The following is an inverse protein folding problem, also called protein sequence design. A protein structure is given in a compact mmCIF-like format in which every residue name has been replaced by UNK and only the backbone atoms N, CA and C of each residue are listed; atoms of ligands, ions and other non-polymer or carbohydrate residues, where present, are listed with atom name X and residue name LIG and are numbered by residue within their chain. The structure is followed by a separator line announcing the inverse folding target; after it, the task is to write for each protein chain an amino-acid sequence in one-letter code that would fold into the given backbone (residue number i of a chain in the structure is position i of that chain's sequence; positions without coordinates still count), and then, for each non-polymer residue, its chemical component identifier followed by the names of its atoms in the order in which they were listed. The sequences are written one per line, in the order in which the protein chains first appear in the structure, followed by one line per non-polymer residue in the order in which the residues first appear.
data_IF_110138847572
#
_entry.id   IF_110138847572
#
_cell.length_a   1.000
_cell.length_b   1.000
_cell.length_c   1.000
_cell.angle_alpha   90.00
_cell.angle_beta   90.00
_cell.angle_gamma   90.00
#
_symmetry.space_group_name_H-M   'P 1'
#
loop_
_entity.id
_entity.type
_entity.pdbx_description
1 polymer ?
#
# COMPACT_ATOMS: atom_id res chain seq x y z
N UNK A 1 16.64 -0.82 -9.71
CA UNK A 1 15.77 -0.08 -10.25
C UNK A 1 14.85 1.34 -9.38
N UNK A 2 14.42 2.37 -10.56
CA UNK A 2 13.94 3.12 -9.73
C UNK A 2 12.13 2.66 -9.18
N UNK A 3 11.73 1.54 -9.73
CA UNK A 3 10.35 0.93 -9.32
C UNK A 3 10.49 0.48 -7.73
N UNK A 4 11.68 -0.82 -7.60
CA UNK A 4 12.37 -0.98 -5.98
C UNK A 4 12.06 -0.11 -4.68
N UNK A 5 12.48 1.11 -5.19
CA UNK A 5 13.03 2.46 -4.78
C UNK A 5 11.33 3.05 -3.92
N UNK A 6 10.78 3.14 -5.30
CA UNK A 6 9.43 3.55 -5.11
C UNK A 6 8.14 2.28 -3.94
N UNK A 7 8.68 1.35 -4.32
CA UNK A 7 8.07 0.22 -3.51
C UNK A 7 8.16 0.14 -2.30
N UNK A 8 9.57 0.37 -1.69
CA UNK A 8 9.84 0.44 -0.18
C UNK A 8 9.99 1.64 0.71
N UNK A 9 9.67 3.01 -0.46
CA UNK A 9 9.06 4.29 -0.02
C UNK A 9 7.63 4.07 0.42
N UNK A 10 6.53 3.52 -0.84
CA UNK A 10 5.35 3.39 -0.26
C UNK A 10 5.19 2.38 0.81
N UNK A 11 5.59 0.93 1.03
CA UNK A 11 5.40 0.67 2.11
C UNK A 11 5.58 1.33 3.55
N UNK A 12 6.71 1.79 3.50
CA UNK A 12 7.23 2.97 4.81
C UNK A 12 6.15 4.01 4.91
N UNK A 13 5.23 4.05 3.68
CA UNK A 13 4.02 5.37 4.37
C UNK A 13 2.91 4.72 4.21
N UNK A 14 3.24 3.60 4.05
CA UNK A 14 1.73 2.89 4.45
C UNK A 14 1.42 2.34 5.68
N UNK A 15 2.47 2.14 6.16
CA UNK A 15 2.78 1.72 7.86
C UNK A 15 2.91 3.14 8.49
N UNK A 16 3.19 4.24 8.06
CA UNK A 16 3.12 5.57 9.00
C UNK A 16 1.79 6.02 8.79
N UNK A 17 0.63 5.53 7.74
CA UNK A 17 -0.81 6.14 7.91
C UNK A 17 -1.54 4.90 8.51
N UNK A 18 -1.14 3.77 8.59
CA UNK A 18 -1.72 2.68 9.59
C UNK A 18 -1.47 2.81 10.81
N UNK A 19 -0.42 3.53 11.39
CA UNK A 19 0.19 3.78 12.68
C UNK A 19 -0.77 5.04 12.95
N UNK A 20 -0.93 5.82 12.36
CA UNK A 20 -1.75 6.94 12.53
C UNK A 20 -3.28 7.26 12.98
N UNK A 21 -3.90 5.86 11.72
CA UNK A 21 -5.66 5.12 11.65
C UNK A 21 -5.54 4.19 12.99
N UNK A 22 -4.81 3.66 13.64
CA UNK A 22 -4.82 3.09 14.78
C UNK A 22 -5.23 4.09 15.75
N UNK A 23 -4.51 5.26 16.17
CA UNK A 23 -4.68 5.78 17.34
C UNK A 23 -5.67 7.23 17.11
N UNK A 24 -6.28 7.52 16.02
CA UNK A 24 -7.42 8.18 15.43
C UNK A 24 -8.28 6.87 15.98
N UNK A 25 -8.33 5.82 15.39
CA UNK A 25 -10.00 4.88 15.70
C UNK A 25 -9.65 4.82 17.43
N UNK A 26 -8.74 4.23 18.25
CA UNK A 26 -9.03 4.50 19.41
C UNK A 26 -9.69 5.43 20.06
N UNK A 27 -9.11 6.48 19.84
CA UNK A 27 -9.79 8.00 20.00
C UNK A 27 -11.21 8.45 19.34
N UNK A 28 -11.55 8.14 18.41
CA UNK A 28 -13.06 7.93 17.81
C UNK A 28 -13.82 7.36 18.88
N UNK A 29 -13.42 6.12 19.08
CA UNK A 29 -14.47 4.95 20.10
C UNK A 29 -14.43 5.57 21.17
N UNK A 30 -13.51 6.29 21.70
CA UNK A 30 -13.77 7.12 22.85
C UNK A 30 -14.76 7.49 23.23
N UNK A 31 -14.73 8.60 22.54
CA UNK A 31 -15.84 9.63 21.89
C UNK A 31 -16.99 9.63 21.57
N UNK A 32 -17.43 8.39 21.18
CA UNK A 32 -18.77 7.16 20.79
C UNK A 32 -18.63 7.12 22.32
N UNK A 33 -18.15 6.71 22.71
CA UNK A 33 -19.03 6.09 24.43
C UNK A 33 -19.11 6.87 24.96
N UNK A 34 -18.67 8.07 24.98
CA UNK A 34 -19.20 9.39 25.70
C UNK A 34 -20.47 10.22 25.18
N UNK A 35 -20.76 9.65 24.11
CA UNK A 35 -21.82 10.29 23.14
C UNK A 35 -22.97 9.28 23.87
N UNK A 36 -22.47 7.78 24.17
CA UNK A 36 -23.89 7.01 24.18
C UNK A 36 -23.82 7.48 25.87
N UNK A 37 -23.25 7.07 26.65
CA UNK A 37 -23.17 7.87 27.99
C UNK A 37 -24.19 8.98 27.97
N UNK A 38 -23.91 9.89 27.40
CA UNK A 38 -24.47 10.98 27.36
C UNK A 38 -26.28 11.08 26.94
N UNK A 39 -26.88 9.73 26.39
CA UNK A 39 -27.96 9.63 25.83
C UNK A 39 -28.01 9.89 24.44
N UNK A 40 -27.13 10.52 23.77
CA UNK A 40 -26.63 11.05 22.41
C UNK A 40 -26.89 9.73 21.28
N UNK A 41 -27.62 9.27 21.13
CA UNK A 41 -27.67 8.00 20.40
C UNK A 41 -28.08 8.43 18.70
N UNK A 42 -28.48 9.51 18.27
CA UNK A 42 -28.64 9.79 16.87
C UNK A 42 -26.81 10.22 16.75
N UNK A 43 -26.44 11.26 17.40
CA UNK A 43 -24.72 11.58 17.19
C UNK A 43 -23.95 10.47 17.36
N UNK A 44 -24.00 9.06 18.16
CA UNK A 44 -23.29 8.47 18.42
C UNK A 44 -23.26 7.20 17.03
N UNK A 45 -24.45 7.19 16.08
CA UNK A 45 -24.83 6.51 14.76
C UNK A 45 -24.32 6.89 14.00
N UNK A 46 -24.21 8.48 13.34
CA UNK A 46 -23.67 9.03 12.82
C UNK A 46 -21.86 8.78 12.62
N UNK A 47 -21.56 9.06 14.26
CA UNK A 47 -19.51 8.57 14.50
C UNK A 47 -19.42 7.26 14.11
N UNK A 48 -20.37 6.15 14.46
CA UNK A 48 -20.32 4.77 14.37
C UNK A 48 -20.20 4.64 12.84
N UNK A 49 -20.60 5.19 12.10
CA UNK A 49 -20.54 4.95 10.87
C UNK A 49 -19.03 5.66 10.04
N UNK A 50 -19.09 6.59 10.62
CA UNK A 50 -17.26 7.06 10.37
C UNK A 50 -16.19 6.17 10.62
N UNK A 51 -16.58 5.87 12.15
CA UNK A 51 -15.40 4.73 12.34
C UNK A 51 -15.35 3.50 11.52
N UNK A 52 -16.71 3.06 10.91
CA UNK A 52 -17.04 1.92 9.92
C UNK A 52 -16.21 2.36 8.51
N UNK A 53 -16.50 3.53 8.09
CA UNK A 53 -15.65 3.64 6.96
C UNK A 53 -13.97 4.30 6.99
N UNK A 54 -13.23 4.13 8.59
CA UNK A 54 -12.41 4.52 8.89
C UNK A 54 -11.42 3.12 8.81
N UNK A 55 -12.31 2.27 9.45
CA UNK A 55 -11.73 0.78 9.73
C UNK A 55 -11.51 0.49 8.15
N UNK A 56 -12.80 0.36 7.48
CA UNK A 56 -12.43 -0.17 6.22
C UNK A 56 -11.46 0.48 5.26
N UNK A 57 -10.76 1.69 5.68
CA UNK A 57 -9.85 2.12 4.81
C UNK A 57 -8.20 1.89 5.38
N UNK A 58 -8.22 1.49 7.31
CA UNK A 58 -7.38 0.93 7.34
C UNK A 58 -6.92 -0.56 6.70
N UNK A 59 -8.18 -1.08 6.65
CA UNK A 59 -7.86 -2.54 6.13
C UNK A 59 -7.44 -2.76 4.72
N UNK A 60 -7.59 -1.42 4.01
CA UNK A 60 -7.30 -1.46 2.95
C UNK A 60 -5.80 -1.11 2.63
N UNK A 61 -5.50 -0.27 3.39
CA UNK A 61 -4.13 0.07 3.60
C UNK A 61 -3.48 -0.84 4.03
N UNK A 62 -3.73 -2.12 4.39
CA UNK A 62 -2.72 -3.44 4.93
C UNK A 62 -2.91 -4.50 3.87
N UNK A 63 -3.90 -4.52 2.92
CA UNK A 63 -3.82 -4.93 1.80
C UNK A 63 -2.87 -4.26 0.64
N UNK A 64 -2.97 -2.84 0.70
CA UNK A 64 -2.41 -2.60 -0.29
C UNK A 64 -0.60 -2.35 0.23
N UNK A 65 0.04 -3.00 1.69
CA UNK A 65 1.02 -3.28 1.51
C UNK A 65 1.51 -4.32 2.02
N UNK A 66 0.93 -5.29 1.86
CA UNK A 66 0.97 -6.61 1.80
C UNK A 66 1.74 -7.03 0.27
N UNK A 67 0.58 -6.32 -1.18
CA UNK A 67 0.77 -6.39 -2.76
C UNK A 67 2.32 -5.84 -2.56
N UNK A 68 2.41 -4.47 -1.85
CA UNK A 68 3.75 -3.60 -2.03
C UNK A 68 4.91 -4.21 -1.98
N UNK A 69 4.87 -5.03 -0.81
CA UNK A 69 5.77 -6.33 -0.14
C UNK A 69 6.13 -7.53 -1.26
N UNK A 70 4.77 -8.22 -1.76
CA UNK A 70 4.93 -8.87 -2.83
C UNK A 70 5.51 -8.71 -3.90
N UNK A 71 5.40 -7.62 -4.68
CA UNK A 71 5.78 -6.62 -5.98
C UNK A 71 7.48 -6.95 -5.52
N UNK A 72 7.90 -5.98 -4.46
CA UNK A 72 9.05 -6.33 -3.73
C UNK A 72 9.83 -7.34 -3.93
N UNK A 73 9.37 -8.73 -3.58
CA UNK A 73 9.86 -9.85 -3.58
C UNK A 73 9.96 -10.46 -4.10
N UNK A 74 9.08 -10.01 -5.71
CA UNK A 74 9.12 -10.84 -6.99
C UNK A 74 10.25 -9.85 -7.98
N UNK A 75 10.49 -8.40 -8.10
CA UNK A 75 11.30 -7.66 -8.88
C UNK A 75 12.53 -7.97 -9.27
N UNK A 76 12.62 -8.78 -8.71
CA UNK A 76 14.26 -9.59 -9.49
C UNK A 76 13.41 -10.72 -10.76
N UNK A 77 12.37 -11.14 -10.44
CA UNK A 77 12.16 -11.59 -11.87
C UNK A 77 12.14 -10.75 -12.91
N UNK A 78 10.87 -9.88 -12.66
CA UNK A 78 10.75 -8.42 -13.66
C UNK A 78 11.83 -7.88 -14.16
N UNK A 79 12.75 -8.16 -13.46
CA UNK A 79 14.41 -7.65 -14.32
C UNK A 79 14.79 -8.83 -15.23
N UNK A 80 14.50 -10.35 -15.07
CA UNK A 80 15.43 -11.08 -15.56
C UNK A 80 14.43 -11.36 -17.17
N UNK A 81 13.20 -10.98 -17.14
CA UNK A 81 12.56 -11.06 -18.55
C UNK A 81 12.34 -9.98 -19.18
N UNK A 82 13.12 -8.57 -18.87
CA UNK A 82 12.95 -7.57 -19.95
C UNK A 82 14.51 -8.31 -20.44
N UNK A 83 15.72 -8.20 -19.89
CA UNK A 83 16.67 -8.51 -20.22
C UNK A 83 16.55 -9.72 -21.48
N UNK A 84 15.83 -10.58 -21.10
CA UNK A 84 15.63 -11.57 -22.20
C UNK A 84 15.04 -11.41 -23.71
N UNK A 85 13.89 -10.43 -23.48
CA UNK A 85 13.43 -9.98 -24.50
C UNK A 85 14.25 -8.85 -25.22
N UNK A 86 14.99 -8.19 -24.86
CA UNK A 86 16.02 -6.94 -25.65
C UNK A 86 17.11 -7.35 -26.09
N UNK A 87 17.85 -8.66 -26.16
CA UNK A 87 18.50 -9.61 -26.49
C UNK A 87 18.08 -10.76 -27.45
N UNK A 88 18.35 -11.23 -28.74
CA UNK A 88 19.09 -11.70 -29.66
C UNK A 88 18.95 -11.32 -30.87
N UNK A 89 19.93 -9.92 -30.91
CA UNK A 89 19.59 -9.37 -32.44
C UNK A 89 21.12 -8.51 -32.49
N UNK A 90 21.95 -8.39 -32.04
CA UNK A 90 22.59 -7.28 -31.82
C UNK A 90 24.16 -8.47 -31.86
N UNK A 91 24.60 -9.69 -32.52
CA UNK A 91 25.79 -10.51 -32.06
C UNK A 91 25.89 -11.16 -33.76
N UNK A 92 25.13 -10.52 -34.77
CA UNK A 92 25.52 -11.34 -35.96
C UNK A 92 25.65 -9.57 -37.48
N UNK A 93 26.86 -9.85 -37.46
CA UNK A 93 26.90 -8.91 -39.09
C UNK A 93 28.44 -8.36 -38.40
N UNK A 94 29.63 -8.69 -38.75
CA UNK A 94 30.34 -9.44 -39.78
C UNK A 94 31.29 -8.97 -40.52
N UNK A 95 32.56 -9.75 -40.14
CA UNK A 95 33.66 -9.21 -40.87
C UNK A 95 33.73 -9.11 -42.69
N UNK A 96 34.40 -8.37 -43.21
CA UNK A 96 34.74 -8.67 -44.35
C UNK A 96 33.83 -8.75 -45.50
N UNK A 97 34.13 -7.28 -46.30
CA UNK A 97 34.87 -7.57 -47.71
C UNK A 97 35.41 -5.81 -48.29
N UNK A 98 36.29 -5.45 -48.86
CA UNK A 98 36.54 -4.42 -49.46
C UNK A 98 36.73 -2.82 -48.76
#
# INVERSE_FOLDING_TARGET
TKLKVQLKLTIARLRMVQQRDEQLGKTQRRAMAQLLEAGKVDSARIRVENIIRSDITSELHEMLELYCELLLARAGLMEGQLTIRVAPGAMMNGRGMV
#
